data_IF_209391287363
#
_entry.id   IF_209391287363
#
_cell.length_a   1.000
_cell.length_b   1.000
_cell.length_c   1.000
_cell.angle_alpha   90.00
_cell.angle_beta   90.00
_cell.angle_gamma   90.00
#
_symmetry.space_group_name_H-M   'P 1'
#
loop_
_entity.id
_entity.type
_entity.pdbx_description
1 polymer ?
#
# COMPACT_ATOMS: atom_id res chain seq x y z
N UNK A 1 12.48 -10.43 -16.82
CA UNK A 1 12.88 -8.81 -16.07
C UNK A 1 12.34 -8.43 -14.96
N UNK A 2 10.68 -8.75 -14.95
CA UNK A 2 9.77 -8.34 -14.17
C UNK A 2 9.99 -9.38 -12.85
N UNK A 3 10.36 -10.67 -13.12
CA UNK A 3 10.22 -11.59 -11.74
C UNK A 3 10.52 -11.20 -10.55
N UNK A 4 12.09 -10.92 -10.95
CA UNK A 4 13.22 -10.71 -9.95
C UNK A 4 12.53 -9.56 -9.09
N UNK A 5 11.84 -7.85 -9.53
CA UNK A 5 11.30 -6.70 -8.92
C UNK A 5 10.36 -7.72 -7.99
N UNK A 6 9.37 -7.85 -9.07
CA UNK A 6 8.35 -8.44 -7.99
C UNK A 6 8.67 -9.62 -6.78
N UNK A 7 9.76 -10.05 -6.85
CA UNK A 7 9.88 -11.03 -5.92
C UNK A 7 10.60 -10.01 -4.72
N UNK A 8 11.52 -8.81 -5.06
CA UNK A 8 11.93 -8.07 -4.17
C UNK A 8 11.15 -6.94 -3.43
N UNK A 9 9.83 -6.80 -3.94
CA UNK A 9 8.65 -5.98 -3.76
C UNK A 9 7.86 -6.62 -2.83
N UNK A 10 7.35 -8.62 -3.15
CA UNK A 10 7.02 -9.03 -2.20
C UNK A 10 7.39 -9.13 -0.77
N UNK A 11 8.75 -9.33 -0.83
CA UNK A 11 9.84 -9.34 0.26
C UNK A 11 9.51 -7.56 0.89
N UNK A 12 9.53 -6.58 0.34
CA UNK A 12 9.50 -5.55 0.91
C UNK A 12 8.02 -5.36 1.39
N UNK A 13 6.71 -6.05 1.21
CA UNK A 13 5.36 -5.78 1.41
C UNK A 13 5.41 -6.66 3.03
N UNK A 14 5.91 -8.01 2.67
CA UNK A 14 6.23 -8.61 3.93
C UNK A 14 6.88 -8.12 5.41
N UNK A 15 8.29 -6.81 4.91
CA UNK A 15 8.63 -6.29 5.66
C UNK A 15 7.77 -5.03 5.98
N UNK A 16 7.19 -4.45 5.35
CA UNK A 16 6.23 -3.72 5.47
C UNK A 16 5.13 -3.89 6.88
N UNK A 17 4.73 -5.15 6.28
CA UNK A 17 3.58 -5.72 7.39
C UNK A 17 4.03 -5.69 8.46
N UNK A 18 5.38 -5.97 8.89
CA UNK A 18 6.04 -6.11 9.96
C UNK A 18 6.30 -4.93 10.59
N UNK A 19 6.58 -4.11 10.16
CA UNK A 19 6.72 -2.46 10.54
C UNK A 19 5.50 -2.21 11.32
N UNK A 20 4.12 -2.12 10.09
CA UNK A 20 2.65 -1.70 10.89
C UNK A 20 2.52 -2.93 11.81
N UNK A 21 2.73 -4.09 12.24
CA UNK A 21 2.58 -5.29 13.22
C UNK A 21 2.72 -4.91 14.00
N UNK A 22 4.21 -4.30 14.43
CA UNK A 22 4.85 -3.50 14.96
C UNK A 22 4.49 -2.57 16.09
N UNK A 23 4.13 -1.41 14.93
CA UNK A 23 3.11 -0.16 15.60
C UNK A 23 1.90 -0.24 16.24
N UNK A 24 0.91 -0.95 15.30
CA UNK A 24 -0.57 -0.93 15.00
C UNK A 24 -1.04 -2.60 15.08
N UNK A 25 -0.39 -3.09 15.44
CA UNK A 25 -0.57 -4.72 15.95
C UNK A 25 -1.21 -5.66 14.68
N UNK A 26 -0.96 -6.85 13.94
CA UNK A 26 -0.81 -7.66 13.40
C UNK A 26 -1.56 -7.54 12.45
N UNK A 27 -3.68 -8.16 13.09
CA UNK A 27 -4.42 -7.59 12.81
C UNK A 27 -5.46 -6.22 12.34
N UNK A 28 -6.06 -5.98 11.47
CA UNK A 28 -6.85 -5.38 11.86
C UNK A 28 -8.45 -5.83 12.40
N UNK A 29 -8.32 -4.87 13.80
CA UNK A 29 -9.44 -5.07 14.78
C UNK A 29 -10.97 -5.15 14.00
N UNK A 30 -11.24 -4.49 12.76
CA UNK A 30 -12.51 -4.67 12.28
C UNK A 30 -12.66 -4.55 10.27
N UNK A 31 -13.57 -4.94 9.93
CA UNK A 31 -13.83 -4.70 8.56
C UNK A 31 -13.75 -2.77 8.21
N UNK A 32 -13.82 -2.30 9.15
CA UNK A 32 -13.87 -1.08 8.57
C UNK A 32 -12.46 -0.06 8.93
N UNK A 33 -11.81 -0.57 9.86
CA UNK A 33 -10.39 -0.42 9.98
C UNK A 33 -9.57 -1.10 8.98
N UNK A 34 -9.52 -1.68 8.52
CA UNK A 34 -8.79 -2.61 7.09
C UNK A 34 -9.07 -1.56 6.10
N UNK A 35 -10.09 -1.75 5.44
CA UNK A 35 -11.13 -0.43 4.96
C UNK A 35 -10.26 0.92 4.65
N UNK A 36 -10.03 1.34 5.84
CA UNK A 36 -9.77 2.72 6.50
C UNK A 36 -7.81 2.86 5.95
N UNK A 37 -7.57 1.92 6.51
CA UNK A 37 -5.87 1.71 5.87
C UNK A 37 -5.45 1.37 5.25
N UNK A 38 -6.26 0.64 3.80
CA UNK A 38 -6.17 0.31 2.66
C UNK A 38 -6.42 1.57 1.70
N UNK A 39 -7.45 2.51 2.02
CA UNK A 39 -7.50 3.72 1.56
C UNK A 39 -7.33 4.96 1.75
N UNK A 40 -6.47 4.82 2.81
CA UNK A 40 -5.48 6.16 3.20
C UNK A 40 -3.82 5.70 2.59
N UNK A 41 -3.34 4.84 2.31
CA UNK A 41 -1.96 4.09 0.95
C UNK A 41 -2.67 4.18 -0.37
N UNK A 42 -3.95 4.13 -0.94
CA UNK A 42 -4.18 4.47 -2.10
C UNK A 42 -4.29 6.03 -2.31
N UNK A 43 -4.87 6.66 -1.34
CA UNK A 43 -4.56 8.13 -1.53
C UNK A 43 -3.68 8.71 -1.64
N UNK A 44 -2.63 8.22 -0.74
CA UNK A 44 -1.23 8.81 -0.98
C UNK A 44 -0.64 8.22 -2.02
N UNK A 45 -0.75 7.10 -2.89
CA UNK A 45 -0.42 6.46 -3.69
C UNK A 45 -0.80 7.52 -4.57
N UNK A 46 -1.93 7.57 -5.04
CA UNK A 46 -2.67 8.46 -5.96
C UNK A 46 -2.33 10.13 -6.28
N UNK A 47 -1.78 10.83 -4.66
CA UNK A 47 -1.20 11.82 -4.46
C UNK A 47 0.61 12.06 -5.45
N UNK A 48 1.17 10.94 -4.80
CA UNK A 48 1.98 10.75 -5.68
C UNK A 48 2.29 10.52 -7.20
N UNK A 49 1.22 9.68 -7.42
CA UNK A 49 1.10 9.31 -9.19
C UNK A 49 0.45 11.06 -9.85
N UNK A 50 -0.52 12.17 -9.30
CA UNK A 50 -0.49 12.91 -9.49
C UNK A 50 0.77 14.06 -9.33
N UNK A 51 1.29 14.40 -8.82
CA UNK A 51 2.91 14.76 -8.67
C UNK A 51 4.26 14.40 -10.19
N UNK A 52 3.33 13.34 -10.20
CA UNK A 52 4.27 12.48 -11.67
C UNK A 52 3.91 13.04 -12.82
N UNK A 53 2.46 13.72 -12.73
CA UNK A 53 1.69 13.70 -14.28
C UNK A 53 2.08 14.96 -14.45
N UNK A 54 2.00 16.15 -12.87
CA UNK A 54 2.27 17.35 -12.88
C UNK A 54 3.39 17.86 -13.23
N UNK A 55 4.90 16.59 -12.83
CA UNK A 55 6.06 17.13 -13.04
C UNK A 55 6.26 16.80 -14.37
N UNK A 56 5.34 15.62 -15.39
CA UNK A 56 5.54 15.04 -16.63
C UNK A 56 5.35 16.25 -17.84
N UNK A 57 4.43 16.93 -17.68
CA UNK A 57 3.84 17.98 -18.50
C UNK A 57 4.61 19.06 -18.01
N UNK A 58 5.01 19.54 -17.23
CA UNK A 58 6.71 20.73 -17.27
C UNK A 58 7.62 20.54 -17.80
N UNK A 59 8.22 18.69 -17.22
CA UNK A 59 9.48 18.57 -18.83
C UNK A 59 9.00 18.46 -19.88
N UNK A 60 7.35 18.12 -20.36
CA UNK A 60 7.37 18.14 -21.32
C UNK A 60 7.29 20.07 -22.11
N UNK A 61 6.86 20.71 -21.41
CA UNK A 61 7.03 21.95 -21.95
C UNK A 61 8.27 22.40 -21.98
N UNK A 62 9.10 22.16 -21.51
CA UNK A 62 10.89 22.30 -21.49
C UNK A 62 10.87 21.70 -22.56
N UNK A 63 11.42 20.28 -23.06
CA UNK A 63 11.51 19.35 -24.03
C UNK A 63 10.78 20.09 -25.44
N UNK A 64 9.49 20.57 -25.57
CA UNK A 64 9.05 21.43 -26.57
C UNK A 64 9.72 22.85 -26.51
N UNK A 65 10.56 23.35 -26.06
CA UNK A 65 10.86 24.95 -25.66
C UNK A 65 12.36 24.98 -26.18
N UNK A 66 12.63 23.55 -26.22
CA UNK A 66 14.18 23.43 -25.81
C UNK A 66 15.29 24.01 -24.38
N UNK A 67 14.33 24.44 -23.02
CA UNK A 67 14.31 24.83 -22.40
C UNK A 67 15.19 23.63 -21.56
N UNK A 68 16.62 23.46 -21.95
CA UNK A 68 17.15 21.93 -21.13
C UNK A 68 17.94 22.34 -19.99
N UNK A 69 17.95 23.48 -19.36
CA UNK A 69 18.29 23.65 -18.33
C UNK A 69 17.67 23.58 -16.67
N UNK A 70 16.11 22.93 -17.50
CA UNK A 70 15.18 22.72 -16.12
C UNK A 70 14.68 21.34 -16.02
N UNK A 71 15.14 20.73 -17.48
CA UNK A 71 14.74 19.33 -17.53
C UNK A 71 15.05 18.13 -16.02
N UNK A 72 16.78 18.35 -16.00
CA UNK A 72 16.96 17.33 -14.93
C UNK A 72 16.31 17.72 -13.04
N UNK A 73 15.64 19.47 -13.22
CA UNK A 73 15.18 19.47 -12.18
C UNK A 73 13.51 18.65 -12.13
N UNK A 74 13.04 18.55 -13.13
CA UNK A 74 11.68 17.88 -13.15
C UNK A 74 11.65 16.38 -13.19
N UNK A 75 13.34 15.94 -13.96
CA UNK A 75 13.38 14.67 -13.64
C UNK A 75 14.06 13.82 -12.09
N UNK A 76 14.01 14.82 -11.49
CA UNK A 76 14.29 14.49 -10.35
C UNK A 76 13.27 14.32 -8.77
N UNK A 77 12.53 15.38 -9.38
CA UNK A 77 10.96 15.43 -8.26
C UNK A 77 10.11 13.90 -9.13
N UNK A 78 10.08 13.83 -10.44
CA UNK A 78 9.20 12.33 -11.24
C UNK A 78 9.95 11.41 -10.47
N UNK A 79 11.35 11.09 -10.18
CA UNK A 79 12.12 10.18 -9.78
C UNK A 79 11.81 10.26 -8.27
N UNK A 80 11.83 10.92 -7.49
CA UNK A 80 11.38 11.24 -5.88
C UNK A 80 9.94 10.52 -5.64
N UNK A 81 8.95 11.19 -6.40
CA UNK A 81 7.60 10.68 -6.45
C UNK A 81 7.26 9.02 -7.11
N UNK A 82 7.55 8.66 -7.98
CA UNK A 82 7.85 7.61 -8.25
C UNK A 82 8.33 6.14 -7.67
N UNK A 83 9.47 6.77 -6.88
CA UNK A 83 9.76 5.79 -5.35
C UNK A 83 8.86 5.93 -4.38
N UNK A 84 8.18 7.25 -4.15
CA UNK A 84 7.57 6.88 -2.93
C UNK A 84 6.13 6.55 -3.45
N UNK A 85 5.34 6.67 -4.64
CA UNK A 85 3.96 6.11 -5.40
C UNK A 85 4.35 4.58 -4.83
N UNK A 86 5.72 4.18 -5.28
CA UNK A 86 6.16 2.86 -5.10
C UNK A 86 5.91 2.24 -3.46
N UNK A 87 6.15 2.98 -2.83
CA UNK A 87 6.07 2.58 -1.53
C UNK A 87 4.81 2.75 -0.82
N UNK A 88 4.33 3.10 -1.06
CA UNK A 88 2.41 3.55 -0.83
C UNK A 88 1.97 2.45 -1.77
N UNK A 89 2.14 1.90 -2.92
CA UNK A 89 1.80 0.66 -3.24
C UNK A 89 1.95 -0.66 -2.72
N UNK A 90 3.37 -0.68 -1.84
CA UNK A 90 3.90 -1.65 -0.95
C UNK A 90 3.17 -1.64 0.11
N UNK A 91 2.50 -0.45 1.02
CA UNK A 91 2.10 -0.11 1.95
C UNK A 91 0.72 -0.56 1.90
N UNK A 92 -0.16 -0.59 0.50
CA UNK A 92 -1.96 -1.13 0.18
C UNK A 92 -1.41 -2.07 -0.07
N UNK A 93 -0.73 -3.04 -0.60
CA UNK A 93 -0.30 -4.78 -0.42
C UNK A 93 -0.45 -5.30 1.23
N UNK A 94 0.21 -4.41 2.07
CA UNK A 94 0.62 -4.88 3.28
C UNK A 94 -0.66 -4.72 3.96
N UNK A 95 -1.05 -3.51 4.18
CA UNK A 95 -2.48 -3.36 4.68
C UNK A 95 -3.78 -4.32 4.42
N UNK A 96 -3.56 -4.47 2.71
CA UNK A 96 -4.49 -5.41 2.91
C UNK A 96 -3.86 -7.53 3.34
N UNK A 97 -3.30 -7.30 3.24
CA UNK A 97 -2.34 -8.61 3.90
C UNK A 97 -3.18 -8.73 5.72
N UNK A 98 -2.54 -7.17 6.44
CA UNK A 98 -3.36 -6.73 7.50
C UNK A 98 -4.96 -7.04 7.94
N UNK A 99 -5.33 -6.80 6.71
CA UNK A 99 -7.40 -6.87 6.54
C UNK A 99 -7.68 -8.68 6.40
N UNK A 100 -6.77 -9.20 5.59
CA UNK A 100 -7.09 -10.39 5.56
C UNK A 100 -6.76 -11.21 6.92
N UNK A 101 -5.72 -10.87 7.58
CA UNK A 101 -5.65 -11.47 8.94
C UNK A 101 -6.92 -11.60 9.80
N UNK A 102 -7.24 -9.98 10.08
CA UNK A 102 -8.42 -9.94 10.46
C UNK A 102 -10.06 -10.56 10.18
N UNK A 103 -9.64 -10.81 8.65
CA UNK A 103 -11.32 -11.76 8.57
C UNK A 103 -11.06 -12.92 8.77
N UNK A 104 -9.54 -13.52 8.94
CA UNK A 104 -9.75 -14.80 9.45
C UNK A 104 -9.79 -14.94 10.91
N UNK A 105 -9.28 -14.34 11.94
CA UNK A 105 -9.38 -14.09 13.29
C UNK A 105 -10.61 -14.42 13.32
N UNK A 106 -11.44 -13.45 12.72
CA UNK A 106 -12.75 -13.31 12.82
C UNK A 106 -14.01 -14.27 12.98
N UNK A 107 -13.09 -15.09 11.37
CA UNK A 107 -14.04 -16.29 11.11
C UNK A 107 -13.78 -17.52 12.56
N UNK A 108 -12.64 -17.65 12.39
CA UNK A 108 -12.29 -18.87 13.85
C UNK A 108 -13.14 -18.06 14.71
N UNK A 109 -13.35 -17.29 15.49
CA UNK A 109 -14.15 -16.76 16.60
C UNK A 109 -14.83 -17.04 16.68
N UNK A 110 -15.95 -16.47 15.08
CA UNK A 110 -17.46 -17.21 14.85
C UNK A 110 -17.94 -18.92 14.90
N UNK A 111 -16.65 -19.31 14.55
CA UNK A 111 -16.69 -20.86 14.44
C UNK A 111 -16.64 -21.71 16.04
N UNK A 112 -15.75 -20.92 16.36
CA UNK A 112 -15.79 -21.54 17.61
C UNK A 112 -16.72 -21.11 18.76
N UNK A 113 -17.42 -19.86 18.75
CA UNK A 113 -18.74 -19.96 19.51
C UNK A 113 -20.32 -20.63 18.85
N UNK A 114 -20.03 -20.85 17.70
CA UNK A 114 -21.14 -21.90 17.27
C UNK A 114 -20.87 -23.43 17.73
N UNK A 115 -19.89 -23.95 18.20
CA UNK A 115 -19.36 -25.16 18.31
C UNK A 115 -19.52 -24.77 19.95
N UNK A 116 -19.13 -23.83 20.43
CA UNK A 116 -19.50 -23.85 21.94
C UNK A 116 -21.22 -23.99 22.30
N UNK A 117 -21.82 -23.32 21.77
CA UNK A 117 -23.44 -23.05 21.68
C UNK A 117 -24.12 -24.59 20.71
N UNK A 118 -23.53 -25.36 20.19
CA UNK A 118 -24.22 -26.49 20.05
C UNK A 118 -23.44 -28.01 20.94
N UNK A 119 -22.35 -27.88 21.89
CA UNK A 119 -22.12 -28.42 23.08
C UNK A 119 -22.96 -28.55 24.04
N UNK A 120 -23.39 -26.87 24.64
CA UNK A 120 -24.07 -26.59 25.84
C UNK A 120 -25.72 -26.69 25.46
N UNK A 121 -26.46 -27.53 24.47
CA UNK A 121 -27.78 -27.52 24.17
C UNK A 121 -27.90 -29.53 24.70
N UNK A 122 -27.26 -30.34 24.91
CA UNK A 122 -26.51 -31.73 25.32
C UNK A 122 -27.61 -32.14 26.27
#
# INVERSE_FOLDING_TARGET
MMDELIKEVVRLVAEEHKRAAAEHGAAAHSPHEGYALIKEEVEEAQAEMESIAQRLDHLWTCVKNDENHYGPHYLMYIKKAAVLGACELIQVAAMSEKALLGYEIMKEEQDHEKTVESDGKG
#
